data_IF_396380439794
#
_entry.id   IF_396380439794
#
_cell.length_a   1.000
_cell.length_b   1.000
_cell.length_c   1.000
_cell.angle_alpha   90.00
_cell.angle_beta   90.00
_cell.angle_gamma   90.00
#
_symmetry.space_group_name_H-M   'P 1'
#
loop_
_entity.id
_entity.type
_entity.pdbx_description
1 polymer ?
#
# COMPACT_ATOMS: atom_id res chain seq x y z
N UNK A 1 24.76 -19.01 3.11
CA UNK A 1 23.93 -17.54 3.44
C UNK A 1 23.02 -17.82 4.23
N UNK A 2 23.09 -16.73 5.02
CA UNK A 2 22.37 -16.39 5.88
C UNK A 2 21.04 -15.72 5.64
N UNK A 3 19.65 -15.71 5.99
CA UNK A 3 18.32 -15.18 5.87
C UNK A 3 18.78 -13.48 6.04
N UNK A 4 19.31 -13.25 6.98
CA UNK A 4 19.83 -11.54 7.47
C UNK A 4 20.26 -10.95 6.31
N UNK A 5 21.62 -11.62 5.73
CA UNK A 5 22.37 -11.21 4.19
C UNK A 5 21.17 -11.18 3.64
N UNK A 6 21.07 -12.05 2.78
CA UNK A 6 19.24 -12.16 1.57
C UNK A 6 18.74 -11.00 1.87
N UNK A 7 17.49 -10.86 2.83
CA UNK A 7 16.91 -9.77 2.97
C UNK A 7 17.62 -8.55 2.91
N UNK A 8 18.72 -7.81 3.63
CA UNK A 8 19.26 -6.38 3.63
C UNK A 8 20.34 -6.66 1.86
N UNK A 9 20.63 -7.79 0.94
CA UNK A 9 20.78 -7.80 -0.15
C UNK A 9 19.27 -7.08 -1.27
N UNK A 10 18.68 -7.82 -0.82
CA UNK A 10 16.87 -7.83 -1.51
C UNK A 10 16.68 -6.44 -1.13
N UNK A 11 16.52 -6.38 -0.08
CA UNK A 11 16.48 -4.22 0.06
C UNK A 11 17.12 -3.21 -0.55
N UNK A 12 18.19 -3.67 -0.36
CA UNK A 12 19.52 -2.52 -0.75
C UNK A 12 19.55 -2.48 -2.42
N UNK A 13 19.87 -4.10 -3.03
CA UNK A 13 20.28 -4.28 -4.36
C UNK A 13 19.42 -4.65 -5.85
N UNK A 14 18.01 -5.12 -4.90
CA UNK A 14 17.34 -6.10 -5.92
C UNK A 14 15.19 -5.44 -5.90
N UNK A 15 15.31 -5.16 -4.57
CA UNK A 15 13.93 -4.55 -4.72
C UNK A 15 13.71 -2.93 -4.58
N UNK A 16 14.54 -2.43 -5.18
CA UNK A 16 14.40 -0.60 -6.10
C UNK A 16 13.97 -0.07 -4.52
N UNK A 17 14.09 -0.74 -3.18
CA UNK A 17 13.56 -0.10 -2.61
C UNK A 17 14.04 1.43 -2.15
N UNK A 18 15.12 1.92 -1.94
CA UNK A 18 16.06 3.43 -2.30
C UNK A 18 15.57 4.02 -3.06
N UNK A 19 14.92 3.58 -4.31
CA UNK A 19 14.92 4.25 -5.69
C UNK A 19 13.05 4.49 -5.40
N UNK A 20 12.58 4.10 -4.55
CA UNK A 20 10.81 3.69 -4.73
C UNK A 20 10.05 5.43 -4.51
N UNK A 21 10.12 5.75 -5.76
CA UNK A 21 8.89 7.33 -5.33
C UNK A 21 8.17 7.12 -4.38
N UNK A 22 7.49 6.73 -4.01
CA UNK A 22 7.13 6.38 -2.76
C UNK A 22 7.60 6.77 -0.98
N UNK A 23 9.05 6.17 -1.46
CA UNK A 23 9.79 6.13 -0.36
C UNK A 23 9.53 7.22 0.74
N UNK A 24 9.36 8.46 0.21
CA UNK A 24 9.03 9.63 1.56
C UNK A 24 7.91 9.63 2.58
N UNK A 25 6.40 9.42 2.07
CA UNK A 25 5.14 9.07 2.37
C UNK A 25 4.85 7.72 2.65
N UNK A 26 5.41 6.60 2.14
CA UNK A 26 5.21 4.83 2.47
C UNK A 26 4.79 4.70 4.11
N UNK A 27 5.59 5.45 4.98
CA UNK A 27 4.99 5.24 6.00
C UNK A 27 3.17 5.14 6.20
N UNK A 28 3.34 6.40 5.91
CA UNK A 28 1.69 7.42 5.99
C UNK A 28 0.61 6.57 5.04
N UNK A 29 1.09 6.59 3.79
CA UNK A 29 -0.07 6.09 2.35
C UNK A 29 0.84 5.15 1.01
N UNK A 30 0.58 4.57 0.35
CA UNK A 30 0.86 3.95 -0.84
C UNK A 30 0.30 3.68 -1.89
N UNK A 31 0.24 4.12 -2.85
CA UNK A 31 -0.65 4.36 -4.03
C UNK A 31 -0.32 3.03 -4.87
N UNK A 32 -1.52 2.25 -5.79
CA UNK A 32 -1.19 1.86 -6.82
C UNK A 32 -2.46 1.91 -7.63
N UNK A 33 -2.66 3.25 -8.87
CA UNK A 33 -3.24 3.52 -9.75
C UNK A 33 -3.68 2.23 -10.65
N UNK A 34 -2.73 1.96 -11.45
CA UNK A 34 -2.71 0.51 -11.97
C UNK A 34 -3.50 0.09 -11.69
N UNK A 35 -4.13 -0.31 -10.13
CA UNK A 35 -4.98 -1.66 -10.08
C UNK A 35 -6.16 -1.50 -9.73
N UNK A 36 -6.46 -0.25 -10.05
CA UNK A 36 -8.03 -0.04 -9.93
C UNK A 36 -8.59 -0.89 -11.02
N UNK A 37 -9.77 -1.54 -10.73
CA UNK A 37 -10.53 -2.26 -11.42
C UNK A 37 -12.50 -1.38 -11.34
N UNK A 38 -13.53 -2.28 -12.86
CA UNK A 38 -14.47 -2.03 -12.02
C UNK A 38 -15.09 -1.93 -10.81
N UNK A 39 -14.60 -2.55 -9.91
CA UNK A 39 -15.03 -3.08 -8.54
C UNK A 39 -14.41 -3.27 -7.61
N UNK A 40 -14.27 -1.90 -6.74
CA UNK A 40 -13.38 -1.61 -5.96
C UNK A 40 -14.40 -2.25 -4.44
N UNK A 41 -13.28 -2.40 -3.35
CA UNK A 41 -13.99 -2.35 -1.73
C UNK A 41 -12.84 -1.58 -0.86
N UNK A 42 -13.45 -0.60 -0.14
CA UNK A 42 -13.03 -0.02 1.17
C UNK A 42 -13.18 -1.06 2.45
N UNK A 43 -11.58 -1.02 3.15
CA UNK A 43 -11.85 -1.64 4.50
C UNK A 43 -11.24 -1.36 5.36
N UNK A 44 -11.30 -1.15 6.68
CA UNK A 44 -10.46 -0.87 8.08
C UNK A 44 -10.07 -1.54 8.60
N UNK A 45 -8.76 -2.03 8.59
CA UNK A 45 -7.78 -3.09 9.29
C UNK A 45 -6.66 -2.62 10.42
N UNK A 46 -6.59 -3.61 11.95
CA UNK A 46 -5.78 -3.62 12.01
C UNK A 46 -4.61 -4.55 12.10
N UNK A 47 -3.38 -3.91 11.62
CA UNK A 47 -2.28 -4.88 11.67
C UNK A 47 -1.35 -5.10 12.62
N UNK A 48 -1.29 -4.00 13.91
CA UNK A 48 -0.60 -4.28 14.54
C UNK A 48 -1.36 -3.42 16.33
N UNK A 49 -1.28 -3.61 16.98
CA UNK A 49 -1.58 -3.26 18.65
C UNK A 49 -2.08 -1.72 18.63
N UNK A 50 -2.56 -1.14 17.80
CA UNK A 50 -3.22 0.12 17.69
C UNK A 50 -2.68 0.84 16.31
N UNK A 51 -2.43 -0.02 15.48
CA UNK A 51 -1.94 0.49 14.46
C UNK A 51 -3.04 0.10 13.30
N UNK A 52 -4.72 1.44 12.64
CA UNK A 52 -5.37 1.32 11.78
C UNK A 52 -4.97 1.77 10.64
N UNK A 53 -5.50 1.09 9.72
CA UNK A 53 -5.14 1.23 8.14
C UNK A 53 -6.25 1.18 7.55
N UNK A 54 -6.63 1.99 6.69
CA UNK A 54 -7.90 1.91 5.72
C UNK A 54 -6.95 1.31 4.52
N UNK A 55 -7.75 0.20 3.47
CA UNK A 55 -7.26 -0.39 2.19
C UNK A 55 -8.32 -0.11 1.64
N UNK A 56 -7.54 0.32 0.26
CA UNK A 56 -8.63 0.23 -1.14
C UNK A 56 -7.96 -0.82 -2.14
N UNK A 57 -8.99 -1.87 -2.26
CA UNK A 57 -9.18 -2.89 -2.41
C UNK A 57 -9.56 -3.09 -4.11
N UNK A 58 -9.40 -4.29 -5.21
CA UNK A 58 -9.51 -4.52 -6.35
C UNK A 58 -10.13 -5.73 -5.96
N UNK A 59 -11.59 -5.96 -6.01
CA UNK A 59 -12.38 -7.03 -6.01
C UNK A 59 -12.29 -8.37 -7.08
N UNK A 60 -12.06 -7.34 -8.17
CA UNK A 60 -11.12 -8.38 -9.24
C UNK A 60 -10.77 -9.40 -9.40
N UNK A 61 -9.06 -9.10 -8.55
CA UNK A 61 -7.91 -9.31 -8.63
C UNK A 61 -8.01 -10.59 -7.94
N UNK A 62 -9.38 -10.60 -7.12
CA UNK A 62 -9.39 -12.11 -6.18
C UNK A 62 -8.63 -12.36 -5.05
N UNK A 63 -7.74 -11.49 -4.77
CA UNK A 63 -6.44 -11.26 -3.12
C UNK A 63 -5.56 -11.37 -4.31
N UNK A 64 -5.47 -11.92 -5.55
CA UNK A 64 -4.28 -12.03 -5.95
C UNK A 64 -3.12 -10.59 -6.33
N UNK A 65 -1.76 -10.71 -7.30
CA UNK A 65 -1.51 -9.39 -7.66
C UNK A 65 -2.64 -8.88 -8.37
N UNK A 66 -2.03 -7.45 -7.84
CA UNK A 66 -3.00 -6.08 -8.29
C UNK A 66 -4.46 -6.11 -7.88
N UNK A 67 -4.23 -6.55 -6.84
CA UNK A 67 -5.60 -6.28 -5.50
C UNK A 67 -5.85 -4.80 -4.55
N UNK A 68 -4.21 -4.36 -4.31
CA UNK A 68 -4.15 -3.59 -3.49
C UNK A 68 -4.07 -2.55 -4.54
N UNK A 69 -5.13 -1.79 -4.10
CA UNK A 69 -5.02 -0.11 -4.73
C UNK A 69 -4.63 1.31 -3.67
N UNK A 70 -4.81 1.09 -2.91
CA UNK A 70 -4.44 2.26 -1.70
C UNK A 70 -4.47 1.30 -0.29
N UNK A 71 -3.52 1.82 0.24
CA UNK A 71 -2.89 1.98 1.77
C UNK A 71 -2.86 2.86 2.33
N UNK A 72 -3.48 3.13 3.72
CA UNK A 72 -3.16 4.86 4.24
C UNK A 72 -3.79 4.30 5.92
N UNK A 73 -2.65 4.65 6.41
CA UNK A 73 -2.68 4.63 7.88
C UNK A 73 -3.58 5.61 8.67
N UNK A 74 -4.44 4.90 9.28
CA UNK A 74 -5.54 5.68 9.99
C UNK A 74 -6.82 5.53 9.36
N UNK A 75 -8.06 5.91 10.03
CA UNK A 75 -8.91 5.89 9.62
C UNK A 75 -10.34 7.30 9.73
N UNK A 76 -9.26 8.09 9.60
CA UNK A 76 -10.01 9.34 9.88
C UNK A 76 -9.88 10.04 8.43
N UNK A 77 -11.54 10.21 8.27
CA UNK A 77 -12.19 10.21 6.72
C UNK A 77 -11.46 11.44 5.74
N UNK A 78 -11.18 12.47 6.39
CA UNK A 78 -10.28 13.38 5.73
C UNK A 78 -8.96 13.07 5.15
N UNK A 79 -8.24 12.01 6.24
CA UNK A 79 -7.35 11.83 5.69
C UNK A 79 -7.28 10.89 4.40
N UNK A 80 -7.72 9.84 4.64
CA UNK A 80 -7.94 9.06 3.58
C UNK A 80 -8.72 9.31 2.54
N UNK A 81 -9.73 10.59 2.67
CA UNK A 81 -10.12 11.17 1.54
C UNK A 81 -9.10 12.07 0.51
N UNK A 82 -8.29 12.74 1.43
CA UNK A 82 -7.12 13.75 0.78
C UNK A 82 -6.29 12.80 0.07
N UNK A 83 -5.62 11.52 0.62
CA UNK A 83 -5.05 10.22 0.20
C UNK A 83 -5.67 10.08 -1.33
N UNK A 84 -6.89 9.19 -0.91
CA UNK A 84 -7.49 8.91 -2.47
C UNK A 84 -8.18 10.03 -3.43
N UNK A 85 -7.76 11.11 -3.32
CA UNK A 85 -8.62 12.20 -4.03
C UNK A 85 -6.76 12.30 -5.03
N UNK A 86 -5.81 12.01 -4.94
CA UNK A 86 -4.43 11.68 -5.12
C UNK A 86 -4.46 10.61 -6.39
N UNK A 87 -5.59 9.86 -6.03
CA UNK A 87 -5.44 8.92 -7.57
C UNK A 87 -5.98 9.98 -8.59
N UNK A 88 -4.73 9.82 -9.73
CA UNK A 88 -5.16 10.42 -10.91
C UNK A 88 -5.90 9.60 -11.49
N UNK A 89 -6.60 9.90 -12.34
CA UNK A 89 -8.13 9.27 -13.84
C UNK A 89 -6.72 8.76 -15.25
#
# INVERSE_FOLDING_TARGET
MDAKQLESQYKNHLSNYRSWDQLPHAEDWILFEKNIGAHVGLDETSLSRGELYTILINKDAKGRKGSIIAMIKGTDVRTVSDVLLRLSR
#
